data_IF_918686287653
#
_entry.id   IF_918686287653
#
_cell.length_a   1.000
_cell.length_b   1.000
_cell.length_c   1.000
_cell.angle_alpha   90.00
_cell.angle_beta   90.00
_cell.angle_gamma   90.00
#
_symmetry.space_group_name_H-M   'P 1'
#
loop_
_entity.id
_entity.type
_entity.pdbx_description
1 polymer ?
#
# COMPACT_ATOMS: atom_id res chain seq x y z
N UNK A 1 0.56 -3.07 -8.49
CA UNK A 1 -0.44 -2.23 -8.30
C UNK A 1 -1.15 -2.03 -9.15
N UNK A 2 -0.93 -2.01 -10.46
CA UNK A 2 -1.85 -1.36 -11.44
C UNK A 2 -3.14 -2.02 -11.80
N UNK A 3 -3.12 -3.80 -11.50
CA UNK A 3 -4.19 -4.00 -11.35
C UNK A 3 -5.55 -3.60 -10.42
N UNK A 4 -4.64 -3.74 -9.60
CA UNK A 4 -5.48 -2.97 -8.42
C UNK A 4 -5.77 -1.42 -8.47
N UNK A 5 -5.48 -1.01 -9.17
CA UNK A 5 -5.93 0.49 -9.59
C UNK A 5 -6.97 0.59 -10.54
N UNK A 6 -7.77 -0.53 -10.83
CA UNK A 6 -8.87 -0.57 -11.07
C UNK A 6 -10.08 -0.97 -10.20
N UNK A 7 -11.03 -0.18 -10.18
CA UNK A 7 -12.14 0.18 -9.14
C UNK A 7 -12.69 -1.40 -9.07
N UNK A 8 -13.09 -2.14 -10.04
CA UNK A 8 -13.76 -3.54 -9.86
C UNK A 8 -12.56 -4.52 -9.68
N UNK A 9 -11.26 -4.33 -9.63
CA UNK A 9 -10.34 -5.55 -9.36
C UNK A 9 -10.05 -4.94 -7.52
N UNK A 10 -9.82 -3.45 -7.51
CA UNK A 10 -10.11 -3.48 -6.08
C UNK A 10 -11.37 -3.35 -5.27
N UNK A 11 -12.41 -3.34 -5.54
CA UNK A 11 -13.69 -4.36 -4.61
C UNK A 11 -13.87 -5.85 -4.89
N UNK A 12 -13.01 -6.48 -5.38
CA UNK A 12 -13.13 -7.59 -5.94
C UNK A 12 -11.87 -8.16 -4.63
N UNK A 13 -11.04 -7.66 -4.54
CA UNK A 13 -10.20 -7.39 -3.26
C UNK A 13 -10.66 -7.35 -1.66
N UNK A 14 -11.10 -6.03 -2.28
CA UNK A 14 -11.68 -5.58 -0.61
C UNK A 14 -13.02 -4.99 -0.61
N UNK A 15 -13.65 -5.51 -1.79
CA UNK A 15 -15.32 -5.30 -0.99
C UNK A 15 -15.49 -3.52 -1.62
N UNK A 16 -17.12 -3.42 -1.77
CA UNK A 16 -17.04 -1.96 -1.81
C UNK A 16 -17.17 -0.75 -0.17
N UNK A 17 -17.24 0.49 -0.83
CA UNK A 17 -16.39 1.37 -0.02
C UNK A 17 -17.65 1.78 0.64
N UNK A 18 -17.80 1.10 1.90
CA UNK A 18 -18.39 1.55 2.91
C UNK A 18 -17.67 1.22 4.15
N UNK A 19 -16.73 2.28 4.68
CA UNK A 19 -15.87 3.22 5.91
C UNK A 19 -15.92 1.63 6.62
N UNK A 20 -14.08 1.38 6.50
CA UNK A 20 -13.55 0.11 8.15
C UNK A 20 -12.79 1.35 8.54
N UNK A 21 -13.06 1.78 9.93
CA UNK A 21 -12.08 2.29 10.72
C UNK A 21 -11.63 0.50 11.42
N UNK A 22 -10.15 1.09 11.05
CA UNK A 22 -8.66 0.48 11.25
C UNK A 22 -9.09 -1.20 11.68
N UNK A 23 -9.63 -2.06 10.29
CA UNK A 23 -9.74 -2.85 10.28
C UNK A 23 -10.52 -3.53 9.49
N UNK A 24 -10.09 -4.24 8.10
CA UNK A 24 -10.57 -5.07 7.54
C UNK A 24 -11.78 -5.14 6.54
N UNK A 25 -12.40 -5.10 5.10
CA UNK A 25 -13.50 -5.32 4.70
C UNK A 25 -13.89 -5.96 5.37
N UNK A 26 -15.30 -6.82 5.73
CA UNK A 26 -16.29 -7.85 6.32
C UNK A 26 -15.94 -9.39 5.74
N UNK A 27 -15.44 -8.84 4.89
CA UNK A 27 -14.91 -10.11 3.46
C UNK A 27 -13.86 -9.73 1.98
N UNK A 28 -13.02 -9.57 2.95
CA UNK A 28 -12.06 -9.52 1.50
C UNK A 28 -11.77 -10.96 0.77
N UNK A 29 -12.51 -10.81 -0.43
CA UNK A 29 -12.39 -12.42 -1.27
C UNK A 29 -11.59 -12.80 -1.36
N UNK A 30 -11.54 -14.21 -0.97
CA UNK A 30 -10.51 -15.20 -1.56
C UNK A 30 -10.50 -15.47 -3.27
N UNK A 31 -11.06 -14.99 -3.77
CA UNK A 31 -11.12 -15.34 -5.19
C UNK A 31 -10.53 -13.99 -5.38
N UNK A 32 -10.60 -12.56 -5.21
CA UNK A 32 -10.17 -11.40 -5.12
C UNK A 32 -8.70 -11.71 -5.27
N UNK A 33 -8.29 -12.33 -4.23
CA UNK A 33 -6.84 -12.25 -3.60
C UNK A 33 -6.26 -13.58 -4.51
N UNK A 34 -6.27 -14.25 -5.00
CA UNK A 34 -5.97 -15.95 -5.47
C UNK A 34 -5.73 -14.85 -6.94
N UNK A 35 -6.77 -13.80 -7.48
CA UNK A 35 -6.59 -13.44 -8.96
C UNK A 35 -5.47 -12.35 -9.07
N UNK A 36 -5.38 -11.50 -7.72
CA UNK A 36 -3.95 -10.64 -7.28
C UNK A 36 -2.55 -11.74 -7.27
N UNK A 37 -2.87 -12.54 -7.12
CA UNK A 37 -1.86 -13.64 -6.66
C UNK A 37 -1.15 -13.62 -7.77
N UNK A 38 -2.22 -14.65 -9.12
CA UNK A 38 -1.89 -15.06 -10.59
C UNK A 38 -1.50 -13.75 -11.30
N UNK A 39 -1.70 -12.69 -11.08
CA UNK A 39 -1.30 -11.58 -11.62
C UNK A 39 -0.10 -11.36 -11.39
N UNK A 40 0.02 -11.02 -9.51
CA UNK A 40 1.77 -10.71 -9.67
C UNK A 40 2.78 -11.70 -10.18
N UNK A 41 2.29 -13.10 -10.25
CA UNK A 41 2.63 -14.36 -10.91
C UNK A 41 3.16 -13.99 -11.75
N UNK A 42 2.07 -14.25 -12.75
CA UNK A 42 2.35 -13.70 -14.16
C UNK A 42 2.91 -12.30 -14.07
N UNK A 43 3.23 -11.24 -13.51
CA UNK A 43 3.77 -10.40 -14.17
C UNK A 43 5.95 -10.20 -13.35
N UNK A 44 6.08 -11.33 -12.73
CA UNK A 44 7.10 -11.88 -12.53
C UNK A 44 7.86 -13.14 -13.14
N UNK A 45 7.06 -13.37 -14.53
CA UNK A 45 7.63 -14.68 -15.22
C UNK A 45 7.30 -15.84 -14.50
N UNK A 46 6.21 -16.16 -13.37
CA UNK A 46 6.34 -17.18 -12.59
C UNK A 46 7.62 -17.33 -11.90
N UNK A 47 8.18 -16.60 -11.61
CA UNK A 47 9.38 -16.51 -10.47
C UNK A 47 8.95 -16.56 -9.47
N UNK A 48 8.09 -15.72 -8.92
CA UNK A 48 7.27 -15.95 -7.62
C UNK A 48 5.71 -16.56 -7.86
N UNK A 49 6.12 -17.70 -7.36
CA UNK A 49 4.88 -18.86 -6.87
C UNK A 49 4.21 -18.19 -5.46
N UNK A 50 3.51 -17.53 -5.95
CA UNK A 50 2.41 -17.33 -5.25
C UNK A 50 0.52 -17.81 -4.70
N UNK A 51 0.18 -18.21 -3.10
CA UNK A 51 -0.76 -18.40 -3.19
C UNK A 51 -1.71 -17.57 -3.01
N UNK A 52 -2.68 -17.58 -2.60
CA UNK A 52 -3.78 -16.83 -1.90
C UNK A 52 -2.89 -16.00 -0.80
N UNK A 53 -2.64 -16.96 0.03
CA UNK A 53 -2.56 -16.53 1.93
C UNK A 53 -1.00 -16.16 1.59
N UNK A 54 -0.02 -16.17 1.45
CA UNK A 54 0.97 -15.26 1.13
C UNK A 54 0.91 -14.13 0.20
N UNK A 55 0.05 -13.75 -0.93
CA UNK A 55 0.19 -12.77 -1.46
C UNK A 55 -0.99 -12.05 -0.71
N UNK A 56 -2.13 -12.24 0.08
CA UNK A 56 -2.45 -11.80 1.45
C UNK A 56 -1.72 -10.99 2.38
N UNK A 57 -0.67 -11.45 2.76
CA UNK A 57 -0.06 -11.65 4.02
C UNK A 57 1.34 -10.46 3.32
N UNK A 58 1.39 -10.68 2.37
CA UNK A 58 2.81 -9.98 1.63
C UNK A 58 2.24 -8.40 1.31
N UNK A 59 0.86 -8.55 0.98
CA UNK A 59 0.05 -7.51 0.71
C UNK A 59 -0.50 -6.32 2.31
N UNK A 60 -0.51 -7.26 3.11
CA UNK A 60 -0.75 -6.55 4.32
C UNK A 60 0.54 -5.94 4.95
N UNK A 61 1.88 -6.80 5.02
CA UNK A 61 3.36 -6.13 5.19
C UNK A 61 3.01 -4.63 5.05
N UNK A 62 2.90 -4.51 3.47
CA UNK A 62 3.34 -3.61 2.32
C UNK A 62 2.52 -2.55 2.80
N UNK A 63 0.88 -2.69 3.21
CA UNK A 63 0.12 -1.66 3.57
C UNK A 63 0.38 -1.41 5.06
N UNK A 64 1.14 -2.43 6.25
CA UNK A 64 1.79 -1.79 7.33
C UNK A 64 2.61 -0.34 7.02
N UNK A 65 3.68 -1.24 6.26
CA UNK A 65 4.88 0.08 5.95
C UNK A 65 4.56 1.04 5.38
N UNK A 66 3.07 1.64 4.86
CA UNK A 66 2.76 2.60 4.13
C UNK A 66 1.89 3.34 4.98
N UNK A 67 1.18 2.58 5.85
CA UNK A 67 0.65 3.48 7.05
C UNK A 67 1.87 3.95 7.90
N UNK A 68 2.89 3.05 8.09
CA UNK A 68 4.02 4.20 9.38
C UNK A 68 4.61 5.16 8.62
N UNK A 69 4.59 5.03 7.07
CA UNK A 69 5.32 6.12 6.65
C UNK A 69 4.30 7.15 6.06
N UNK A 70 3.25 6.93 5.85
CA UNK A 70 2.05 7.98 5.94
C UNK A 70 1.74 8.74 7.41
N UNK A 71 2.64 8.01 8.82
CA UNK A 71 2.08 8.46 9.69
C UNK A 71 3.15 9.37 9.91
N UNK A 72 4.50 9.00 9.68
CA UNK A 72 5.55 9.63 9.52
C UNK A 72 5.66 10.81 8.56
N UNK A 73 5.25 10.67 7.79
CA UNK A 73 5.03 11.90 6.62
C UNK A 73 4.02 13.04 6.98
N UNK A 74 2.82 12.72 7.88
CA UNK A 74 2.16 13.23 9.04
C UNK A 74 3.01 14.30 9.87
N UNK A 75 4.08 13.97 10.70
CA UNK A 75 4.88 14.47 11.65
C UNK A 75 5.46 15.72 10.90
N UNK A 76 5.19 16.70 11.92
CA UNK A 76 6.12 18.09 11.95
C UNK A 76 7.75 17.42 12.10
N UNK A 77 8.29 18.05 11.30
CA UNK A 77 9.83 17.96 10.58
C UNK A 77 10.39 16.92 9.83
N UNK A 78 9.64 16.00 9.04
CA UNK A 78 9.48 15.31 8.38
C UNK A 78 9.91 15.82 6.50
N UNK A 79 10.49 16.87 6.76
CA UNK A 79 11.24 17.43 5.50
C UNK A 79 12.51 17.25 4.99
N UNK A 80 12.54 17.11 3.70
CA UNK A 80 14.36 16.68 3.09
C UNK A 80 15.37 17.32 4.40
N UNK A 81 16.24 16.26 4.74
CA UNK A 81 17.64 16.86 5.55
C UNK A 81 18.58 16.70 4.66
N UNK A 82 19.98 17.47 5.47
CA UNK A 82 21.13 17.23 4.89
C UNK A 82 21.85 16.00 4.72
N UNK A 83 21.04 15.08 5.62
CA UNK A 83 21.73 13.54 5.83
C UNK A 83 20.87 12.88 4.28
N UNK A 84 20.00 13.63 4.44
CA UNK A 84 18.88 12.92 2.88
C UNK A 84 19.56 13.48 1.64
N UNK A 85 19.81 14.65 1.31
CA UNK A 85 20.71 15.46 0.42
C UNK A 85 22.35 14.00 0.43
N UNK A 86 22.90 13.82 1.13
CA UNK A 86 23.98 12.88 1.21
C UNK A 86 23.66 11.82 0.45
N UNK A 87 22.54 11.26 0.23
CA UNK A 87 22.05 9.88 0.13
C UNK A 87 21.34 9.83 -1.13
N UNK A 88 20.95 11.33 -1.66
CA UNK A 88 20.85 11.76 -3.11
C UNK A 88 19.01 12.19 -3.22
N UNK A 89 18.77 12.43 -1.74
CA UNK A 89 17.19 12.52 -1.68
C UNK A 89 17.28 13.98 -1.43
N UNK A 90 16.27 14.44 -2.86
CA UNK A 90 16.25 15.62 -2.76
C UNK A 90 14.57 16.25 -2.70
N UNK A 91 13.88 15.18 -2.43
CA UNK A 91 12.26 15.65 -2.15
C UNK A 91 11.96 14.90 -1.54
N UNK A 92 10.50 15.26 -0.67
CA UNK A 92 9.62 14.63 0.22
C UNK A 92 9.49 13.21 -0.24
N UNK A 93 9.20 13.40 -1.64
CA UNK A 93 8.46 12.20 -2.72
C UNK A 93 9.30 11.21 -2.89
N UNK A 94 10.74 11.64 -2.84
CA UNK A 94 11.51 10.56 -3.37
C UNK A 94 12.08 10.29 -1.88
N UNK A 95 12.14 10.63 -0.73
CA UNK A 95 12.06 10.20 0.21
C UNK A 95 11.23 9.22 0.93
N UNK A 96 9.74 9.19 0.79
CA UNK A 96 8.87 8.48 0.50
C UNK A 96 8.94 7.32 0.16
N UNK A 97 8.84 7.36 -1.67
CA UNK A 97 9.07 6.75 -2.41
C UNK A 97 10.68 5.16 -2.04
N UNK A 98 11.21 6.02 -0.84
CA UNK A 98 12.32 5.11 -0.62
C UNK A 98 12.30 4.30 0.29
N UNK A 99 11.06 4.77 1.35
CA UNK A 99 10.75 4.76 2.97
C UNK A 99 9.60 3.08 2.29
N UNK A 100 8.78 3.55 1.49
CA UNK A 100 7.43 2.39 1.19
C UNK A 100 7.84 2.32 -0.74
N UNK A 101 8.11 1.42 -1.23
CA UNK A 101 8.00 1.47 -2.66
C UNK A 101 6.21 1.61 -3.46
N UNK A 102 6.34 2.36 -3.79
CA UNK A 102 5.54 2.85 -4.82
C UNK A 102 4.28 3.65 -3.79
N UNK A 103 5.46 4.30 -3.28
CA UNK A 103 4.42 5.32 -2.39
C UNK A 103 3.45 6.08 -2.60
N UNK A 104 3.49 6.58 -3.51
CA UNK A 104 3.02 7.82 -4.24
C UNK A 104 1.00 6.73 -4.97
N UNK A 105 1.61 5.78 -5.33
CA UNK A 105 0.31 4.85 -6.11
C UNK A 105 -0.40 4.18 -4.43
N UNK A 106 0.31 3.98 -3.41
CA UNK A 106 -0.67 3.39 -2.34
C UNK A 106 -1.09 4.88 -1.77
N UNK A 107 -0.84 5.58 -1.51
CA UNK A 107 -1.45 6.96 -1.07
C UNK A 107 -2.52 7.11 -2.26
N UNK A 108 -2.50 6.84 -3.34
CA UNK A 108 -4.02 7.16 -4.23
C UNK A 108 -4.69 6.13 -4.17
N UNK A 109 -4.26 5.09 -3.95
CA UNK A 109 -5.52 3.91 -3.55
C UNK A 109 -6.09 3.93 -2.58
N UNK A 110 -5.58 4.41 -1.34
CA UNK A 110 -5.84 4.32 0.34
C UNK A 110 -5.69 5.18 1.08
N UNK A 111 -4.77 6.52 0.89
CA UNK A 111 -4.29 7.47 1.49
C UNK A 111 -5.61 8.71 1.96
N UNK A 112 -6.99 8.19 1.41
CA UNK A 112 -8.14 8.89 1.71
C UNK A 112 -9.01 7.97 2.37
N UNK A 113 -8.52 6.42 2.82
CA UNK A 113 -9.62 6.06 2.94
C UNK A 113 -9.05 5.29 4.29
N UNK A 114 -7.76 5.22 4.83
CA UNK A 114 -7.03 4.87 5.96
C UNK A 114 -7.61 6.02 6.92
N UNK A 115 -8.36 6.19 7.71
CA UNK A 115 -8.58 7.09 8.85
C UNK A 115 -7.61 7.05 9.74
N UNK A 116 -6.25 7.58 9.46
CA UNK A 116 -5.06 7.93 10.30
C UNK A 116 -5.75 9.62 10.47
N UNK A 117 -6.77 9.68 11.52
CA UNK A 117 -6.96 10.76 12.72
C UNK A 117 -5.89 10.22 13.33
N UNK A 118 -4.67 11.43 14.05
CA UNK A 118 -4.01 11.40 14.80
C UNK A 118 -4.85 11.42 16.09
N UNK A 119 -5.17 10.43 17.00
CA UNK A 119 -6.26 10.96 17.99
C UNK A 119 -5.63 11.79 18.81
N UNK A 120 -5.79 13.22 19.22
CA UNK A 120 -5.01 14.38 19.78
C UNK A 120 -4.47 14.20 20.97
#
# INVERSE_FOLDING_TARGET
LTWLERPPNFKSVFGSEAQTVLGMPRQASSQGWATLAQVVSKQNKGRLSLNTKSMRERFHRHLKLFTETKKLENQTGFGVTDEDHKKGIYTTKQKLEKMCICYARMDALFGHRLNITPLF
#
